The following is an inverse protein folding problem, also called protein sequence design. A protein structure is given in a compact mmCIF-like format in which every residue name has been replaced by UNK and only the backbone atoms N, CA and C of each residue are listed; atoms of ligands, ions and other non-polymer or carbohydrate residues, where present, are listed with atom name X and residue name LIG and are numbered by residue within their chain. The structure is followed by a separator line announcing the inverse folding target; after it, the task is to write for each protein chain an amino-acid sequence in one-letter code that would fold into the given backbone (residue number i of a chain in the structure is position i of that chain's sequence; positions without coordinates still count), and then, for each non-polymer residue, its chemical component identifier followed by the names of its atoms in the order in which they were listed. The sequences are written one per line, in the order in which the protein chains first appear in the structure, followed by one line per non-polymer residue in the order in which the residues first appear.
data_IF_194899876684
#
_entry.id   IF_194899876684
#
_cell.length_a   1.000
_cell.length_b   1.000
_cell.length_c   1.000
_cell.angle_alpha   90.00
_cell.angle_beta   90.00
_cell.angle_gamma   90.00
#
_symmetry.space_group_name_H-M   'P 1'
#
loop_
_entity.id
_entity.type
_entity.pdbx_description
1 polymer ?
#
# COMPACT_ATOMS: atom_id res chain seq x y z
N UNK A 1 -4.38 81.65 -12.76
CA UNK A 1 -5.85 81.35 -12.07
C UNK A 1 -6.51 80.25 -12.72
N UNK A 2 -5.92 78.71 -12.23
CA UNK A 2 -7.05 77.72 -11.06
C UNK A 2 -7.84 77.38 -11.70
N UNK A 3 -8.32 76.28 -12.09
CA UNK A 3 -7.75 75.18 -11.22
C UNK A 3 -8.20 73.72 -12.15
N UNK A 4 -7.82 72.73 -12.23
CA UNK A 4 -8.26 71.71 -12.63
C UNK A 4 -8.46 70.68 -11.92
N UNK A 5 -9.67 70.09 -12.22
CA UNK A 5 -10.47 68.71 -10.91
C UNK A 5 -9.85 67.78 -11.21
N UNK A 6 -9.01 67.20 -10.53
CA UNK A 6 -8.13 65.67 -10.80
C UNK A 6 -8.95 65.39 -9.86
N UNK A 7 -9.98 64.30 -10.73
CA UNK A 7 -10.37 62.94 -9.42
C UNK A 7 -9.98 62.03 -9.46
N UNK A 8 -9.53 61.88 -8.21
CA UNK A 8 -8.49 61.29 -7.07
C UNK A 8 -9.72 59.72 -7.24
N UNK A 9 -9.23 58.42 -7.90
CA UNK A 9 -9.85 57.39 -7.68
C UNK A 9 -9.33 56.58 -6.52
N UNK A 10 -9.77 56.46 -5.00
CA UNK A 10 -9.21 55.72 -4.48
C UNK A 10 -9.44 54.48 -4.58
N UNK A 11 -8.78 53.50 -5.52
CA UNK A 11 -8.99 51.82 -5.42
C UNK A 11 -8.78 51.19 -4.01
N UNK A 12 -8.68 51.36 -3.31
CA UNK A 12 -8.88 50.78 -1.95
C UNK A 12 -8.92 48.89 -2.24
N UNK A 13 -8.15 48.49 -2.70
CA UNK A 13 -8.39 46.94 -3.06
C UNK A 13 -7.94 46.37 -1.23
N UNK A 14 -9.32 45.42 -1.06
CA UNK A 14 -8.73 44.82 0.57
C UNK A 14 -7.44 44.27 0.81
N UNK A 15 -6.74 44.23 1.53
CA UNK A 15 -5.51 43.53 1.33
C UNK A 15 -6.13 42.31 2.14
N UNK A 16 -6.31 41.01 1.12
CA UNK A 16 -6.71 39.68 1.77
C UNK A 16 -5.48 38.93 2.03
N UNK A 17 -5.72 39.10 3.62
CA UNK A 17 -4.74 38.27 4.85
C UNK A 17 -4.93 37.18 4.19
N UNK A 18 -4.04 36.26 3.59
CA UNK A 18 -4.42 35.00 3.34
C UNK A 18 -4.03 34.46 4.93
N UNK A 19 -5.03 33.04 5.09
CA UNK A 19 -4.61 32.58 6.42
C UNK A 19 -3.68 31.89 6.75
N UNK A 20 -3.15 32.01 7.88
CA UNK A 20 -1.80 31.18 8.52
C UNK A 20 -1.48 29.88 7.56
N UNK A 21 -3.10 29.77 7.38
CA UNK A 21 -2.92 27.79 6.64
C UNK A 21 -2.69 27.69 5.48
N UNK A 22 -3.16 28.75 4.75
CA UNK A 22 -3.33 29.15 3.22
C UNK A 22 -1.88 29.40 3.22
N UNK A 23 -1.02 30.05 3.70
CA UNK A 23 0.54 30.36 3.95
C UNK A 23 1.42 29.24 4.21
N UNK A 24 0.86 28.57 5.44
CA UNK A 24 1.70 27.05 5.35
C UNK A 24 1.85 26.08 4.20
N UNK A 25 0.66 26.18 3.56
CA UNK A 25 0.07 25.19 2.68
C UNK A 25 1.26 25.57 1.81
N UNK A 26 1.47 26.94 1.05
CA UNK A 26 2.12 27.18 0.27
C UNK A 26 3.51 27.17 0.47
N UNK A 27 4.34 27.07 1.47
CA UNK A 27 5.35 27.27 2.28
C UNK A 27 6.09 25.58 2.79
N UNK A 28 5.09 25.03 2.26
CA UNK A 28 5.73 23.11 2.25
C UNK A 28 5.71 23.22 0.49
N UNK A 29 6.58 22.81 0.48
CA UNK A 29 6.69 22.61 -1.34
C UNK A 29 6.26 21.31 -1.61
N UNK A 30 5.17 21.52 -2.74
CA UNK A 30 4.25 21.03 -3.34
C UNK A 30 4.80 20.08 -4.23
N UNK A 31 5.89 19.57 -3.58
CA UNK A 31 5.74 17.87 -4.28
C UNK A 31 4.86 16.65 -3.56
N UNK A 32 4.05 15.97 -4.60
CA UNK A 32 3.40 15.00 -4.33
C UNK A 32 4.00 14.04 -3.24
N UNK A 33 3.56 13.63 -2.28
CA UNK A 33 3.90 13.10 -1.31
C UNK A 33 4.16 11.93 -1.61
N UNK A 34 5.81 10.86 -1.03
CA UNK A 34 6.20 9.67 -1.95
C UNK A 34 5.26 8.66 -1.39
N UNK A 35 4.61 8.20 -2.10
CA UNK A 35 3.92 6.81 -1.26
C UNK A 35 4.27 6.02 -0.49
N UNK A 36 6.20 5.40 -0.52
CA UNK A 36 6.79 4.45 -0.41
C UNK A 36 7.81 5.38 1.03
N UNK A 37 8.00 6.67 0.88
CA UNK A 37 8.87 7.48 1.82
C UNK A 37 8.00 8.05 3.02
N UNK A 38 7.36 9.08 2.42
CA UNK A 38 6.97 10.27 3.01
C UNK A 38 5.27 9.60 3.86
N UNK A 39 4.66 8.36 3.55
CA UNK A 39 3.67 7.98 3.87
C UNK A 39 4.00 7.23 5.20
N UNK A 40 3.81 7.58 6.94
CA UNK A 40 4.19 6.43 7.72
C UNK A 40 3.47 5.59 7.82
N UNK A 41 4.04 4.14 8.28
CA UNK A 41 3.78 2.86 8.39
C UNK A 41 2.87 2.97 9.43
N UNK A 42 2.48 3.66 10.77
CA UNK A 42 1.14 3.79 11.01
C UNK A 42 1.55 3.27 13.10
N UNK A 43 1.15 3.82 13.45
CA UNK A 43 0.72 4.14 15.09
C UNK A 43 1.06 3.03 15.70
N UNK A 44 0.00 1.86 15.25
CA UNK A 44 -0.40 0.29 15.33
C UNK A 44 0.90 -0.81 14.84
N UNK A 45 1.48 -0.22 14.40
CA UNK A 45 2.93 -1.11 13.76
C UNK A 45 3.43 -2.28 14.50
N UNK A 46 4.04 -3.53 14.55
CA UNK A 46 3.70 -3.99 13.25
C UNK A 46 2.52 -4.75 13.07
N UNK A 47 1.48 -4.55 13.99
CA UNK A 47 0.27 -5.53 14.49
C UNK A 47 -1.16 -4.87 13.35
N UNK A 48 -1.13 -3.22 13.23
CA UNK A 48 -1.73 -2.51 11.84
C UNK A 48 -0.80 -1.52 11.35
N UNK A 49 -1.07 -1.34 10.29
CA UNK A 49 -0.33 -0.35 9.27
C UNK A 49 -0.85 0.11 8.32
N UNK A 50 -0.05 1.03 7.66
CA UNK A 50 -0.82 1.99 6.65
C UNK A 50 -0.24 0.63 5.34
N UNK A 51 -1.15 0.16 4.33
CA UNK A 51 -1.01 -0.30 3.25
C UNK A 51 -1.51 0.57 2.11
N UNK A 52 -0.60 0.83 1.27
CA UNK A 52 -0.69 1.36 -0.28
C UNK A 52 -0.79 0.29 -1.30
N UNK A 53 -2.46 0.14 -1.65
CA UNK A 53 -2.49 -0.36 -2.73
C UNK A 53 -2.14 -0.30 -4.34
N UNK A 54 -1.58 -1.05 -4.80
CA UNK A 54 -1.08 -1.51 -6.43
C UNK A 54 -2.17 -1.83 -6.78
N UNK A 55 -2.80 -2.67 -6.33
CA UNK A 55 -3.53 -3.63 -7.57
C UNK A 55 -4.76 -4.10 -6.65
N UNK A 56 -5.87 -3.53 -7.57
CA UNK A 56 -7.37 -4.10 -6.95
C UNK A 56 -7.99 -5.36 -6.54
N UNK A 57 -8.54 -6.25 -5.94
CA UNK A 57 -9.34 -7.28 -6.13
C UNK A 57 -9.75 -7.10 -7.30
N UNK A 58 -9.74 -8.57 -8.00
CA UNK A 58 -10.25 -8.87 -9.40
C UNK A 58 -9.76 -8.06 -10.93
N UNK A 59 -8.59 -7.16 -11.18
CA UNK A 59 -8.13 -6.78 -11.87
C UNK A 59 -7.19 -7.52 -12.78
N UNK A 60 -6.82 -7.53 -13.64
CA UNK A 60 -5.43 -8.08 -14.47
C UNK A 60 -4.20 -7.19 -14.62
N UNK A 61 -4.26 -5.84 -14.39
CA UNK A 61 -3.43 -5.00 -14.47
C UNK A 61 -2.65 -5.07 -13.13
N UNK A 62 -1.64 -5.09 -13.33
CA UNK A 62 -0.12 -5.43 -12.58
C UNK A 62 0.03 -3.60 -12.77
N UNK A 63 -0.35 -3.40 -11.91
CA UNK A 63 0.60 -1.60 -11.28
C UNK A 63 1.52 -1.87 -10.52
N UNK A 64 2.67 -1.21 -10.20
CA UNK A 64 3.59 -0.99 -9.98
C UNK A 64 3.88 0.62 -9.12
N UNK A 65 4.10 0.55 -7.48
CA UNK A 65 5.13 2.14 -7.69
C UNK A 65 6.36 2.31 -8.76
N UNK A 66 6.39 3.16 -9.17
CA UNK A 66 7.46 3.50 -9.54
C UNK A 66 8.71 4.50 -8.97
N UNK A 67 9.14 3.90 -8.04
CA UNK A 67 10.26 4.01 -6.81
C UNK A 67 11.07 5.86 -7.43
N UNK A 68 10.82 5.92 -8.52
CA UNK A 68 11.77 7.18 -8.98
C UNK A 68 10.96 8.14 -8.71
N UNK A 69 9.80 8.30 -9.07
CA UNK A 69 8.39 9.07 -9.96
C UNK A 69 7.91 9.22 -7.99
N UNK A 70 7.22 8.14 -7.55
CA UNK A 70 6.71 8.06 -6.33
C UNK A 70 4.70 7.64 -7.29
N UNK A 71 5.14 7.57 -8.40
CA UNK A 71 3.92 7.24 -9.03
C UNK A 71 2.78 6.03 -9.56
N UNK A 72 2.00 5.71 -8.88
CA UNK A 72 1.68 4.26 -9.70
C UNK A 72 1.50 4.20 -11.22
N UNK A 73 2.40 2.94 -11.62
CA UNK A 73 2.76 2.82 -13.33
C UNK A 73 2.08 1.60 -13.38
N UNK A 74 2.02 1.52 -14.89
CA UNK A 74 1.39 -0.19 -15.18
C UNK A 74 2.91 -0.57 -15.35
N UNK A 75 2.91 -1.70 -14.89
CA UNK A 75 3.81 -2.42 -15.42
C UNK A 75 3.52 -3.65 -16.41
N UNK A 76 2.46 -4.71 -15.99
CA UNK A 76 1.73 -5.24 -17.12
C UNK A 76 0.23 -5.66 -17.05
N UNK A 77 -0.34 -6.24 -18.07
CA UNK A 77 -1.53 -7.12 -17.84
C UNK A 77 -0.59 -8.52 -17.61
N UNK A 78 -1.60 -9.22 -16.79
CA UNK A 78 -1.18 -10.43 -16.68
C UNK A 78 -1.56 -11.51 -18.02
N UNK A 79 -0.47 -12.48 -17.99
CA UNK A 79 -0.57 -12.93 -19.15
C UNK A 79 -1.61 -14.26 -19.14
N UNK A 80 -2.27 -14.78 -17.96
CA UNK A 80 -2.80 -15.93 -17.37
C UNK A 80 -4.26 -15.14 -17.56
N UNK A 81 -4.98 -16.54 -17.17
CA UNK A 81 -7.00 -16.24 -17.24
C UNK A 81 -7.31 -15.29 -15.56
N UNK A 82 -5.75 -15.70 -14.68
CA UNK A 82 -6.58 -15.35 -13.36
C UNK A 82 -6.64 -13.93 -13.36
N UNK A 83 -7.15 -13.00 -12.06
CA UNK A 83 -7.07 -11.85 -11.84
C UNK A 83 -6.83 -12.05 -9.92
N UNK A 84 -6.44 -11.04 -9.46
CA UNK A 84 -6.00 -10.60 -8.15
C UNK A 84 -7.14 -10.98 -7.51
N UNK A 85 -7.25 -12.30 -5.83
CA UNK A 85 -8.58 -12.31 -5.54
C UNK A 85 -8.70 -11.30 -4.49
N UNK A 86 -8.10 -10.49 -4.34
CA UNK A 86 -7.77 -9.52 -3.04
C UNK A 86 -7.01 -8.20 -3.08
N UNK A 87 -7.09 -7.21 -2.75
CA UNK A 87 -6.21 -6.35 -3.25
C UNK A 87 -5.20 -6.36 -2.07
N UNK A 88 -3.99 -5.94 -3.63
CA UNK A 88 -2.29 -6.23 -3.38
C UNK A 88 -1.91 -4.97 -3.16
N UNK A 89 -0.97 -4.86 -2.47
CA UNK A 89 -0.31 -3.41 -2.42
C UNK A 89 1.46 -3.72 -0.98
N UNK A 90 1.56 -2.56 -0.79
CA UNK A 90 2.77 -2.69 -0.13
C UNK A 90 2.99 -1.79 1.55
N UNK A 91 3.80 -2.15 2.01
CA UNK A 91 4.02 -1.56 3.73
C UNK A 91 4.73 -0.19 3.11
N UNK A 92 4.46 0.73 3.78
CA UNK A 92 5.49 2.11 3.49
C UNK A 92 6.72 1.76 4.33
N UNK A 93 7.58 2.61 3.75
CA UNK A 93 9.07 2.68 4.87
C UNK A 93 9.39 1.04 5.16
N UNK A 94 9.64 0.31 4.32
CA UNK A 94 10.09 -1.07 4.32
C UNK A 94 10.76 -1.50 3.08
N UNK A 95 11.73 -1.89 3.59
CA UNK A 95 12.87 -2.22 2.57
C UNK A 95 13.10 -4.11 2.65
N UNK A 96 12.77 -4.97 2.00
CA UNK A 96 13.30 -6.43 1.95
C UNK A 96 14.65 -6.34 1.40
N UNK A 97 15.06 -7.83 0.94
CA UNK A 97 15.89 -8.16 0.14
C UNK A 97 16.28 -7.90 -1.08
N UNK A 98 15.46 -8.28 -1.63
CA UNK A 98 15.35 -7.46 -2.69
C UNK A 98 15.06 -6.13 -3.53
N UNK A 99 15.50 -4.87 -2.02
CA UNK A 99 14.71 -3.75 -2.25
C UNK A 99 13.87 -3.20 -2.46
N UNK A 100 12.86 -4.01 -2.54
CA UNK A 100 11.46 -3.89 -2.46
C UNK A 100 10.58 -4.02 -1.06
N UNK A 101 9.78 -2.53 -0.94
CA UNK A 101 9.22 -2.78 0.22
C UNK A 101 8.09 -3.83 0.66
N UNK A 102 7.99 -4.33 1.47
CA UNK A 102 7.17 -5.42 2.19
C UNK A 102 5.74 -5.26 1.42
N UNK A 103 5.55 -6.44 0.98
CA UNK A 103 4.11 -6.69 0.01
C UNK A 103 3.50 -7.16 1.11
N UNK A 104 2.14 -6.75 0.43
CA UNK A 104 0.82 -6.94 1.17
C UNK A 104 -0.42 -7.73 0.46
N UNK A 105 -1.10 -8.59 1.24
CA UNK A 105 -2.35 -8.97 0.37
C UNK A 105 -3.23 -8.63 1.57
N UNK A 106 -4.40 -8.20 1.30
CA UNK A 106 -5.64 -7.22 2.14
C UNK A 106 -6.71 -7.86 1.42
N UNK A 107 -7.44 -8.51 2.44
CA UNK A 107 -8.89 -9.57 2.35
C UNK A 107 -9.89 -8.32 2.73
N UNK A 108 -10.57 -8.11 2.52
CA UNK A 108 -11.52 -6.98 2.03
C UNK A 108 -12.88 -7.03 1.15
N UNK A 109 -13.95 -6.34 1.57
CA UNK A 109 -14.94 -6.86 0.75
C UNK A 109 -15.44 -5.96 -0.99
N UNK A 110 -14.68 -5.24 -0.81
CA UNK A 110 -14.29 -3.93 -1.64
C UNK A 110 -12.82 -3.58 -2.37
N UNK A 111 -13.00 -3.89 -3.51
CA UNK A 111 -12.01 -3.27 -4.91
C UNK A 111 -11.08 -1.79 -4.06
N UNK A 112 -9.86 -1.63 -3.60
CA UNK A 112 -9.60 -0.39 -3.77
C UNK A 112 -8.94 0.25 -5.11
N UNK A 113 -8.59 1.60 -5.25
CA UNK A 113 -7.96 2.11 -6.08
C UNK A 113 -7.09 2.49 -5.90
N UNK A 114 -5.75 1.49 -7.31
CA UNK A 114 -4.63 1.88 -7.04
C UNK A 114 -4.53 3.44 -6.54
N UNK A 115 -3.23 3.03 -6.00
CA UNK A 115 -2.46 4.76 -4.61
C UNK A 115 -2.97 4.91 -3.86
N UNK A 116 -4.21 4.80 -3.47
CA UNK A 116 -5.19 4.81 -2.04
C UNK A 116 -4.47 3.82 -0.99
N UNK A 117 -4.58 4.30 -0.23
CA UNK A 117 -3.91 3.73 1.06
C UNK A 117 -4.74 3.04 2.30
N UNK A 118 -5.15 2.05 3.14
CA UNK A 118 -5.57 2.01 4.34
C UNK A 118 -5.41 1.09 5.01
N UNK A 119 -6.22 1.06 6.44
CA UNK A 119 -5.50 0.32 7.97
C UNK A 119 -5.76 -0.90 7.43
N UNK A 120 -4.48 -1.51 7.17
CA UNK A 120 -4.40 -2.87 7.42
C UNK A 120 -4.06 -3.84 8.57
N UNK A 121 -4.58 -4.51 8.93
CA UNK A 121 -4.09 -5.45 10.35
C UNK A 121 -3.94 -7.35 9.95
N UNK A 122 -2.50 -7.24 10.57
CA UNK A 122 -1.15 -8.65 9.64
C UNK A 122 -2.53 -9.87 10.59
N UNK A 123 -2.87 -10.63 9.61
CA UNK A 123 -3.07 -12.33 10.58
C UNK A 123 -2.21 -13.44 10.03
N UNK A 124 -1.38 -13.23 9.00
CA UNK A 124 -0.50 -14.34 8.79
C UNK A 124 0.76 -13.58 7.65
N UNK A 125 1.69 -15.18 7.49
CA UNK A 125 2.39 -14.62 6.41
C UNK A 125 1.94 -15.87 5.32
N UNK A 126 2.70 -15.20 4.20
CA UNK A 126 2.43 -16.49 2.99
C UNK A 126 3.71 -16.61 2.22
N UNK A 127 4.74 -17.44 2.95
CA UNK A 127 6.13 -17.53 2.36
C UNK A 127 6.15 -18.12 1.04
N UNK A 128 6.87 -17.17 0.31
CA UNK A 128 6.99 -17.80 -1.52
C UNK A 128 8.56 -17.59 -1.79
N UNK A 129 8.59 -18.71 -2.63
CA UNK A 129 9.51 -18.90 -3.51
C UNK A 129 9.02 -18.43 -4.77
N UNK A 130 9.91 -17.02 -5.08
CA UNK A 130 9.73 -16.74 -6.78
C UNK A 130 11.28 -17.12 -7.29
N UNK A 131 11.32 -18.08 -8.17
CA UNK A 131 12.01 -17.79 -9.31
C UNK A 131 13.49 -18.50 -8.33
N UNK A 132 13.40 -19.21 -7.16
CA UNK A 132 14.34 -19.32 -5.97
C UNK A 132 14.37 -18.03 -5.33
N UNK A 133 14.47 -17.01 -5.28
CA UNK A 133 14.47 -16.25 -4.21
C UNK A 133 13.63 -16.45 -3.35
N UNK A 134 13.48 -15.43 -1.89
CA UNK A 134 12.59 -15.47 -0.85
C UNK A 134 11.36 -14.15 -1.20
N UNK A 135 10.25 -14.49 -1.11
CA UNK A 135 9.30 -13.17 -1.94
C UNK A 135 8.28 -13.05 -0.58
N UNK A 136 8.43 -13.23 0.50
CA UNK A 136 7.52 -13.32 1.63
C UNK A 136 6.40 -12.42 1.48
N UNK A 137 4.98 -12.50 1.82
CA UNK A 137 3.49 -11.35 1.42
C UNK A 137 3.32 -11.80 3.12
N UNK A 138 2.84 -10.93 3.46
CA UNK A 138 2.16 -10.67 4.66
C UNK A 138 0.09 -10.55 3.99
N UNK A 139 -0.33 -11.69 4.53
CA UNK A 139 -1.88 -11.71 4.73
C UNK A 139 -2.56 -10.98 5.87
N UNK A 140 -2.97 -9.97 5.25
CA UNK A 140 -3.95 -8.99 5.95
C UNK A 140 -5.65 -8.25 5.63
N UNK A 141 -6.44 -8.35 6.80
CA UNK A 141 -7.28 -7.60 6.72
C UNK A 141 -7.37 -6.33 6.44
N UNK A 142 -8.38 -5.51 5.96
CA UNK A 142 -8.91 -4.13 6.41
C UNK A 142 -9.72 -4.18 7.73
N UNK A 143 -8.70 -3.14 8.66
CA UNK A 143 -8.75 -2.78 9.59
C UNK A 143 -10.02 -2.06 9.70
N UNK A 144 -10.92 -1.31 9.28
CA UNK A 144 -12.03 -0.88 9.05
C UNK A 144 -13.15 -1.39 8.69
N UNK A 145 -12.98 -2.28 7.87
CA UNK A 145 -14.04 -3.58 7.37
C UNK A 145 -14.80 -4.01 8.62
N UNK A 146 -16.06 -4.11 8.70
CA UNK A 146 -16.69 -4.79 9.75
C UNK A 146 -17.09 -6.48 9.47
N UNK A 147 -16.92 -6.60 8.49
CA UNK A 147 -17.19 -8.18 7.85
C UNK A 147 -15.43 -8.60 8.46
N UNK A 148 -14.56 -8.12 8.41
CA UNK A 148 -13.24 -8.73 8.25
C UNK A 148 -12.89 -8.31 9.70
N UNK A 149 -13.53 -8.06 10.58
CA UNK A 149 -13.52 -7.30 11.37
C UNK A 149 -12.83 -8.34 12.93
N UNK A 150 -13.46 -10.19 12.97
CA UNK A 150 -13.64 -11.08 13.69
C UNK A 150 -12.20 -11.65 13.39
N UNK A 151 -11.31 -11.78 11.84
CA UNK A 151 -10.06 -12.44 11.22
C UNK A 151 -9.28 -11.92 12.77
N UNK A 152 -8.69 -12.02 12.67
CA UNK A 152 -7.68 -11.77 13.82
C UNK A 152 -5.79 -13.09 14.24
N UNK A 153 -6.16 -14.16 13.10
CA UNK A 153 -5.14 -14.99 12.59
C UNK A 153 -5.43 -16.11 11.37
N UNK A 154 -4.47 -16.14 10.60
CA UNK A 154 -4.82 -16.92 9.82
C UNK A 154 -5.91 -18.13 9.53
N UNK A 155 -5.93 -18.83 10.91
CA UNK A 155 -6.62 -19.59 10.95
C UNK A 155 -7.87 -19.63 11.05
N UNK A 156 -8.53 -18.18 11.30
CA UNK A 156 -9.76 -18.08 11.51
C UNK A 156 -10.32 -17.58 9.75
N UNK A 157 -9.48 -17.85 8.74
CA UNK A 157 -9.79 -17.77 7.21
C UNK A 157 -10.35 -19.33 6.75
N UNK A 158 -11.71 -19.59 6.35
CA UNK A 158 -11.90 -20.62 5.70
C UNK A 158 -10.99 -21.36 5.20
N UNK A 159 -10.53 -22.66 4.80
CA UNK A 159 -9.78 -23.27 4.46
C UNK A 159 -9.90 -23.34 2.71
N UNK A 160 -11.22 -23.07 2.18
CA UNK A 160 -11.46 -22.59 0.40
C UNK A 160 -10.17 -21.59 0.27
N UNK A 161 -10.64 -20.47 1.03
CA UNK A 161 -9.96 -18.94 0.95
C UNK A 161 -8.35 -19.19 0.71
N UNK A 162 -8.04 -20.15 2.03
CA UNK A 162 -6.31 -19.87 1.74
C UNK A 162 -6.05 -20.82 0.38
N UNK A 163 -7.06 -21.64 -0.27
CA UNK A 163 -6.45 -22.90 -1.17
C UNK A 163 -6.66 -21.89 -2.37
N UNK A 164 -7.53 -20.91 -2.95
CA UNK A 164 -7.60 -19.83 -3.64
C UNK A 164 -6.46 -18.83 -3.65
N UNK A 165 -6.23 -18.39 -2.49
CA UNK A 165 -4.63 -17.48 -2.46
C UNK A 165 -3.48 -18.13 -3.16
N UNK A 166 -3.05 -19.56 -2.07
CA UNK A 166 -2.07 -20.20 -2.87
C UNK A 166 -2.57 -20.60 -4.31
N UNK A 167 -3.49 -20.94 -5.10
CA UNK A 167 -3.40 -21.40 -6.16
C UNK A 167 -3.01 -20.40 -6.88
N UNK A 168 -3.97 -18.81 -6.80
CA UNK A 168 -3.39 -17.74 -7.37
C UNK A 168 -1.68 -17.53 -7.60
N UNK A 169 -0.98 -17.41 -7.07
CA UNK A 169 0.36 -16.92 -6.48
C UNK A 169 1.46 -18.45 -7.25
N UNK A 170 0.95 -19.42 -7.38
CA UNK A 170 1.72 -20.91 -7.66
C UNK A 170 1.01 -20.17 -10.04
N UNK A 171 -0.37 -19.74 -9.95
CA UNK A 171 -0.58 -19.77 -11.38
C UNK A 171 -0.07 -18.58 -11.87
N UNK A 172 0.15 -17.51 -11.56
CA UNK A 172 -0.36 -16.50 -11.96
C UNK A 172 0.88 -16.03 -13.08
N UNK A 173 1.85 -16.38 -12.69
CA UNK A 173 3.59 -16.56 -13.67
C UNK A 173 3.23 -17.72 -14.79
N UNK A 174 2.86 -18.53 -14.55
CA UNK A 174 2.77 -19.83 -15.13
C UNK A 174 3.24 -19.48 -16.96
N UNK A 175 2.33 -19.05 -17.05
CA UNK A 175 2.44 -18.49 -19.23
C UNK A 175 3.53 -17.51 -19.37
N UNK A 176 4.47 -16.99 -18.38
CA UNK A 176 5.50 -16.89 -18.62
C UNK A 176 6.82 -17.50 -18.63
N UNK A 177 6.51 -18.93 -18.43
CA UNK A 177 7.09 -20.40 -18.03
C UNK A 177 8.04 -19.71 -16.69
N UNK A 178 7.56 -19.37 -15.57
CA UNK A 178 8.22 -19.43 -14.40
C UNK A 178 7.25 -19.97 -13.43
N UNK A 179 7.90 -20.94 -12.30
CA UNK A 179 8.07 -21.58 -11.57
C UNK A 179 8.02 -20.34 -10.23
N UNK A 180 6.93 -20.72 -9.29
CA UNK A 180 6.73 -20.15 -7.89
C UNK A 180 5.92 -20.81 -7.18
N UNK A 181 6.63 -21.44 -5.88
CA UNK A 181 6.12 -22.20 -4.85
C UNK A 181 5.45 -21.39 -4.22
N UNK A 182 4.57 -21.89 -3.44
CA UNK A 182 3.68 -21.44 -2.09
C UNK A 182 4.15 -22.18 -1.19
N UNK A 183 4.35 -21.46 0.61
CA UNK A 183 4.85 -22.94 1.40
C UNK A 183 3.67 -23.13 2.19
N UNK A 184 3.89 -23.73 3.57
CA UNK A 184 2.24 -23.33 4.31
C UNK A 184 2.46 -22.13 5.22
N UNK A 185 1.39 -21.62 5.35
CA UNK A 185 1.15 -19.69 5.56
C UNK A 185 0.73 -20.17 6.76
N UNK A 186 2.17 -19.45 7.50
CA UNK A 186 1.94 -19.23 9.04
C UNK A 186 1.57 -17.67 9.89
N UNK A 187 1.37 -18.74 11.26
CA UNK A 187 0.26 -17.50 11.92
C UNK A 187 1.10 -15.92 11.88
N UNK A 188 0.02 -15.33 12.42
CA UNK A 188 0.54 -14.08 12.96
C UNK A 188 1.62 -14.07 14.10
N UNK A 189 1.48 -15.09 15.47
CA UNK A 189 2.32 -15.28 16.21
C UNK A 189 3.15 -16.67 15.85
N UNK A 190 4.76 -16.66 15.09
CA UNK A 190 5.55 -17.61 15.13
C UNK A 190 5.94 -17.53 17.06
N UNK A 191 6.55 -18.77 17.51
CA UNK A 191 7.08 -18.90 18.26
C UNK A 191 8.59 -18.69 18.29
N UNK A 192 8.81 -17.57 19.06
CA UNK A 192 10.17 -17.08 19.62
C UNK A 192 11.56 -17.41 19.32
N UNK A 193 11.71 -17.87 17.91
CA UNK A 193 12.81 -17.69 17.53
C UNK A 193 13.25 -17.04 16.52
N UNK A 194 12.23 -16.05 15.72
CA UNK A 194 12.81 -15.18 15.06
C UNK A 194 12.01 -14.03 15.74
N UNK A 195 12.99 -12.79 15.97
CA UNK A 195 12.99 -11.23 16.86
C UNK A 195 11.45 -10.86 16.12
N UNK A 196 10.67 -10.76 17.16
CA UNK A 196 9.26 -9.37 16.77
C UNK A 196 9.72 -8.40 16.14
N UNK A 197 10.88 -8.17 15.51
CA UNK A 197 11.10 -7.24 14.60
C UNK A 197 11.66 -7.56 13.14
N UNK A 198 11.33 -8.88 12.97
CA UNK A 198 11.69 -9.38 11.38
C UNK A 198 10.69 -9.90 10.36
N UNK A 199 9.44 -9.06 10.72
CA UNK A 199 8.05 -9.38 10.20
C UNK A 199 8.49 -8.32 9.22
N UNK A 200 8.98 -6.85 9.33
CA UNK A 200 8.91 -5.79 8.72
C UNK A 200 10.27 -5.54 8.03
N UNK A 201 10.89 -6.07 6.97
CA UNK A 201 11.77 -5.43 6.42
C UNK A 201 12.55 -4.05 6.82
N UNK A 202 13.67 -3.81 7.28
CA UNK A 202 13.85 -2.56 8.18
C UNK A 202 13.46 -1.76 7.58
N UNK A 203 12.58 -0.59 8.94
CA UNK A 203 12.47 0.61 8.47
C UNK A 203 13.22 1.44 8.19
N UNK A 204 13.02 2.74 7.10
CA UNK A 204 13.75 3.24 6.56
C UNK A 204 13.39 4.51 7.95
N UNK A 205 14.74 4.80 8.62
CA UNK A 205 14.78 6.04 8.98
C UNK A 205 15.04 6.95 8.76
#
# INVERSE_FOLDING_TARGET
MAEGADGKHNSSFPHVTLNERIVKSMLHRSVAAHPWHDLEIGPGAPAVFNCVVEIARGSKVKYELDKTSGLIKVDRVLYSSVVYPHNYGFIPRTICEDSDPMDVLVLMQEPVVPGCFLRARAIGLMPMIDQGEMDDKIIAVCADDPEFRHYNDIKDLPPHRLAEIRRFFEDYKKNENKEVAVNDFLPRKMPSKLSSTQWICMPLT
#
